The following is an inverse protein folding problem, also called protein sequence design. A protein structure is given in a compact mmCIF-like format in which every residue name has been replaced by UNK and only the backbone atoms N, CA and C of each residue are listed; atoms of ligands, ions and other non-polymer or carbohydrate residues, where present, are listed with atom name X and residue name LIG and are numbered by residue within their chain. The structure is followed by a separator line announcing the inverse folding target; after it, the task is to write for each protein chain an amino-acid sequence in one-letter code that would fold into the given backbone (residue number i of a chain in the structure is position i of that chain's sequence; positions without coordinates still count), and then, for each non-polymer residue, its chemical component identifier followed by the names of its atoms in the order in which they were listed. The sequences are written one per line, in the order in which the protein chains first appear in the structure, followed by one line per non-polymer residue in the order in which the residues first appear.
data_IF_182636871670
#
_entry.id   IF_182636871670
#
_cell.length_a   1.000
_cell.length_b   1.000
_cell.length_c   1.000
_cell.angle_alpha   90.00
_cell.angle_beta   90.00
_cell.angle_gamma   90.00
#
_symmetry.space_group_name_H-M   'P 1'
#
loop_
_entity.id
_entity.type
_entity.pdbx_description
1 polymer ?
#
# COMPACT_ATOMS: atom_id res chain seq x y z
N UNK A 1 -14.33 -1.62 7.00
CA UNK A 1 -12.81 -1.86 6.73
C UNK A 1 -13.80 -2.40 5.17
N UNK A 2 -12.64 -2.49 4.24
CA UNK A 2 -12.61 -2.71 2.69
C UNK A 2 -11.49 -3.66 2.67
N UNK A 3 -12.36 -5.26 2.28
CA UNK A 3 -11.80 -5.95 1.83
C UNK A 3 -11.60 -6.18 -0.03
N UNK A 4 -9.87 -5.79 -0.04
CA UNK A 4 -9.61 -6.12 -1.48
C UNK A 4 -8.78 -6.44 -1.74
N UNK A 5 -9.70 -7.71 -3.08
CA UNK A 5 -9.14 -8.76 -3.07
C UNK A 5 -8.09 -8.80 -4.76
N UNK A 6 -8.69 -7.86 -5.42
CA UNK A 6 -8.02 -8.09 -6.68
C UNK A 6 -7.50 -6.38 -6.82
N UNK A 7 -6.38 -6.41 -8.14
CA UNK A 7 -5.74 -4.82 -8.63
C UNK A 7 -6.87 -4.13 -8.97
N UNK A 8 -7.99 -4.95 -9.79
CA UNK A 8 -8.96 -4.44 -10.51
C UNK A 8 -10.46 -3.74 -9.25
N UNK A 9 -10.64 -4.50 -8.55
CA UNK A 9 -11.28 -3.82 -7.28
C UNK A 9 -10.91 -3.07 -6.56
N UNK A 10 -9.59 -2.22 -6.90
CA UNK A 10 -8.74 -1.50 -5.79
C UNK A 10 -8.60 -0.47 -6.41
N UNK A 11 -8.38 -0.37 -8.44
CA UNK A 11 -8.38 0.67 -8.91
C UNK A 11 -10.00 1.00 -9.43
N UNK A 12 -11.30 0.46 -8.99
CA UNK A 12 -12.43 0.78 -9.14
C UNK A 12 -13.32 1.60 -8.13
N UNK A 13 -12.25 1.18 -6.69
CA UNK A 13 -12.57 1.68 -4.98
C UNK A 13 -12.16 2.99 -5.39
N UNK A 14 -10.98 2.92 -5.77
CA UNK A 14 -10.19 4.53 -6.00
C UNK A 14 -10.31 5.45 -7.38
N UNK A 15 -11.30 5.02 -7.88
CA UNK A 15 -11.84 5.48 -9.09
C UNK A 15 -10.96 5.72 -10.54
N UNK A 16 -10.06 5.17 -10.38
CA UNK A 16 -9.19 4.64 -11.26
C UNK A 16 -9.39 3.72 -12.88
N UNK A 17 -9.24 3.88 -13.72
CA UNK A 17 -8.57 3.33 -14.65
C UNK A 17 -8.28 1.96 -14.33
N UNK A 18 -8.81 0.48 -14.31
CA UNK A 18 -7.81 -0.70 -14.51
C UNK A 18 -7.56 -0.81 -15.71
N UNK A 19 -6.13 -0.87 -16.26
CA UNK A 19 -4.92 -0.72 -16.90
C UNK A 19 -4.54 -2.39 -17.54
N UNK A 20 -3.88 -3.36 -16.28
CA UNK A 20 -3.84 -4.27 -16.08
C UNK A 20 -4.89 -5.00 -14.89
N UNK A 21 -5.04 -5.88 -14.91
CA UNK A 21 -5.87 -6.79 -13.81
C UNK A 21 -5.29 -7.36 -12.99
N UNK A 22 -3.79 -7.79 -13.11
CA UNK A 22 -2.99 -8.00 -11.83
C UNK A 22 -1.53 -7.03 -11.16
N UNK A 23 -1.55 -5.92 -11.70
CA UNK A 23 -1.02 -5.16 -11.26
C UNK A 23 -1.08 -3.73 -11.81
N UNK A 24 -1.01 -2.32 -11.16
CA UNK A 24 -1.20 -1.23 -11.53
C UNK A 24 -0.31 -0.34 -10.66
N UNK A 25 0.04 1.04 -10.65
CA UNK A 25 0.30 2.03 -10.13
C UNK A 25 -0.74 3.11 -10.32
N UNK A 26 -1.29 3.38 -8.82
CA UNK A 26 -2.39 4.10 -8.61
C UNK A 26 -2.15 5.50 -7.72
N UNK A 27 -2.67 6.69 -8.33
CA UNK A 27 -2.60 7.63 -7.65
C UNK A 27 -3.36 8.00 -6.40
N UNK A 28 -2.67 8.62 -5.53
CA UNK A 28 -4.25 8.57 -4.23
C UNK A 28 -4.41 9.69 -4.03
N UNK A 29 -4.18 11.15 -5.07
CA UNK A 29 -4.36 12.12 -4.90
C UNK A 29 -6.36 12.24 -4.96
N UNK A 30 -6.23 12.75 -3.94
CA UNK A 30 -7.62 12.67 -3.45
C UNK A 30 -8.27 11.57 -3.64
N UNK A 31 -8.47 10.41 -2.73
CA UNK A 31 -8.64 9.09 -2.55
C UNK A 31 -10.28 9.31 -2.02
N UNK A 32 -11.21 9.38 -2.91
CA UNK A 32 -12.47 9.04 -2.39
C UNK A 32 -13.20 7.89 -2.07
N UNK A 33 -12.26 7.50 -1.16
CA UNK A 33 -12.75 6.45 -0.12
C UNK A 33 -12.66 6.70 1.79
N UNK A 34 -14.02 6.72 1.95
CA UNK A 34 -14.17 6.78 3.27
C UNK A 34 -14.23 5.49 4.27
N UNK A 35 -12.85 4.43 4.25
CA UNK A 35 -12.90 3.40 4.87
C UNK A 35 -11.85 3.18 5.53
N UNK A 36 -12.13 3.16 7.40
CA UNK A 36 -11.06 3.52 8.09
C UNK A 36 -9.54 2.42 7.85
N UNK A 37 -10.29 1.38 7.19
CA UNK A 37 -9.26 0.13 7.30
C UNK A 37 -9.68 -0.09 5.53
N UNK A 38 -8.26 -1.07 5.37
CA UNK A 38 -8.27 -0.93 3.69
C UNK A 38 -7.49 -2.77 4.10
N UNK A 39 -8.30 -3.77 3.87
CA UNK A 39 -7.74 -5.14 3.66
C UNK A 39 -7.08 -5.99 2.43
N UNK A 40 -5.59 -5.92 2.14
CA UNK A 40 -5.25 -5.64 0.13
C UNK A 40 -4.63 -7.47 0.60
N UNK A 41 -5.76 -8.26 -0.43
CA UNK A 41 -5.34 -9.47 -0.62
C UNK A 41 -3.65 -10.20 -1.46
N UNK A 42 -3.19 -8.84 -1.90
CA UNK A 42 -2.34 -8.71 -2.97
C UNK A 42 -1.07 -8.00 -2.28
N UNK A 43 -0.14 -8.18 -3.42
CA UNK A 43 1.24 -6.83 -2.88
C UNK A 43 0.95 -5.50 -2.69
N UNK A 44 1.18 -4.49 -1.95
CA UNK A 44 0.71 -3.26 -2.04
C UNK A 44 2.14 -2.46 -1.56
N UNK A 45 2.43 -1.25 -2.24
CA UNK A 45 3.39 -0.48 -1.73
C UNK A 45 3.01 0.85 -1.74
N UNK A 46 2.68 1.53 -0.82
CA UNK A 46 2.15 2.83 -0.73
C UNK A 46 3.34 3.84 -0.44
N UNK A 47 3.59 4.51 -1.40
CA UNK A 47 4.41 5.73 -0.98
C UNK A 47 3.25 6.93 -0.77
N UNK A 48 3.39 7.41 0.35
CA UNK A 48 2.50 8.29 1.22
C UNK A 48 3.10 9.78 0.83
N UNK A 49 3.42 10.76 0.34
CA UNK A 49 3.67 11.89 0.16
C UNK A 49 3.21 13.37 1.35
N UNK A 50 3.69 14.39 1.80
CA UNK A 50 3.31 15.06 2.59
C UNK A 50 2.19 14.55 3.90
N UNK A 51 3.32 14.10 4.78
CA UNK A 51 2.05 13.47 5.75
C UNK A 51 2.21 14.89 7.23
N UNK A 52 1.64 16.04 7.17
CA UNK A 52 1.64 16.61 8.21
C UNK A 52 1.25 15.93 9.91
N UNK A 53 2.38 16.04 10.82
CA UNK A 53 2.34 15.64 12.04
C UNK A 53 2.89 13.78 12.11
N UNK A 54 3.41 13.51 10.61
CA UNK A 54 4.34 12.40 10.72
C UNK A 54 3.64 11.32 10.46
N UNK A 55 3.45 9.78 9.77
CA UNK A 55 2.68 9.07 9.78
C UNK A 55 2.69 8.04 10.90
N UNK A 56 2.30 8.37 12.00
CA UNK A 56 1.76 7.19 12.56
C UNK A 56 2.12 5.78 12.32
N UNK A 57 1.75 5.57 11.05
CA UNK A 57 1.77 3.92 10.51
C UNK A 57 3.33 3.36 10.63
N UNK A 58 4.34 4.50 10.86
CA UNK A 58 5.65 4.17 10.64
C UNK A 58 6.62 4.15 12.00
N UNK A 59 7.32 3.65 12.34
CA UNK A 59 8.70 4.10 13.21
C UNK A 59 9.25 5.22 12.73
N UNK A 60 9.05 6.45 12.40
CA UNK A 60 9.88 7.27 12.39
C UNK A 60 10.78 7.45 12.96
N UNK A 61 12.33 7.35 12.84
CA UNK A 61 13.98 8.07 13.14
C UNK A 61 13.98 9.29 13.09
N UNK A 62 14.98 9.87 13.46
CA UNK A 62 15.32 11.06 13.53
C UNK A 62 16.29 11.06 12.48
N UNK A 63 16.47 10.30 11.67
CA UNK A 63 17.37 9.96 10.19
C UNK A 63 16.22 9.41 9.70
N UNK A 64 15.37 9.73 9.18
CA UNK A 64 14.59 9.53 8.50
C UNK A 64 14.20 10.13 7.77
N UNK A 65 13.74 10.04 6.25
CA UNK A 65 13.47 11.13 4.57
C UNK A 65 11.74 11.41 5.54
N UNK A 66 12.42 12.89 5.45
CA UNK A 66 10.90 13.77 6.02
C UNK A 66 9.83 13.94 5.27
N UNK A 67 9.88 13.87 3.92
CA UNK A 67 9.02 14.05 3.00
C UNK A 67 8.29 13.28 2.35
N UNK A 68 8.70 11.62 2.50
CA UNK A 68 7.39 10.51 2.36
C UNK A 68 7.55 9.62 2.81
N UNK A 69 6.89 8.45 3.01
CA UNK A 69 6.91 7.28 4.15
C UNK A 69 6.37 6.12 3.15
N UNK A 70 7.49 5.40 2.54
CA UNK A 70 7.19 4.07 2.16
C UNK A 70 6.40 3.26 3.18
N UNK A 71 5.17 2.24 2.72
CA UNK A 71 4.64 1.43 3.74
C UNK A 71 4.36 -0.07 2.62
N UNK A 72 5.34 -0.89 3.34
CA UNK A 72 5.06 -2.41 1.84
C UNK A 72 3.94 -3.26 3.08
N UNK A 73 3.29 -3.85 2.49
CA UNK A 73 2.42 -4.76 3.16
C UNK A 73 1.84 -6.14 2.01
N UNK A 74 2.26 -6.95 2.59
CA UNK A 74 1.82 -8.36 2.03
C UNK A 74 0.19 -8.73 1.73
N UNK A 75 -0.16 -9.84 0.56
CA UNK A 75 -1.22 -9.98 0.74
C UNK A 75 -1.74 -10.73 2.29
N UNK A 76 -2.97 -9.95 2.35
CA UNK A 76 -3.73 -10.55 3.69
C UNK A 76 -3.64 -9.18 4.89
N UNK A 77 -2.52 -8.35 4.57
CA UNK A 77 -1.98 -7.14 5.18
C UNK A 77 -3.25 -6.34 5.17
N UNK A 78 -3.54 -5.71 6.73
CA UNK A 78 -4.27 -4.33 6.85
C UNK A 78 -3.77 -3.48 6.85
N UNK A 79 -3.73 -2.59 5.80
CA UNK A 79 -3.79 -0.96 6.06
C UNK A 79 -4.52 -0.32 6.88
N UNK A 80 -4.19 0.20 8.21
CA UNK A 80 -5.03 1.29 8.94
C UNK A 80 -4.51 2.82 8.95
N UNK A 81 -4.55 3.67 9.08
CA UNK A 81 -4.28 5.07 8.51
C UNK A 81 -4.72 5.59 10.18
N UNK A 82 -3.86 6.72 10.72
CA UNK A 82 -4.29 7.21 12.43
C UNK A 82 -4.93 8.31 11.97
N UNK A 83 -5.82 8.66 13.26
CA UNK A 83 -6.64 9.63 13.76
C UNK A 83 -8.04 10.23 12.75
N UNK A 84 -8.03 10.07 11.61
CA UNK A 84 -8.84 11.16 10.44
C UNK A 84 -9.03 10.05 9.57
N UNK A 85 -8.75 8.79 9.48
CA UNK A 85 -10.01 7.14 8.79
C UNK A 85 -9.42 7.33 7.87
N UNK A 86 -8.67 7.91 6.98
CA UNK A 86 -8.83 7.89 5.45
C UNK A 86 -7.37 7.36 4.70
N UNK A 87 -6.94 6.86 3.44
CA UNK A 87 -6.04 6.88 2.69
C UNK A 87 -5.19 7.67 2.40
N UNK A 88 -4.03 7.89 2.48
CA UNK A 88 -3.19 9.10 2.35
C UNK A 88 -3.55 9.90 1.38
N UNK A 89 -4.00 11.26 1.43
CA UNK A 89 -4.32 12.30 0.28
C UNK A 89 -3.25 12.80 -1.08
N UNK A 90 -1.55 12.38 -0.55
CA UNK A 90 -1.15 12.30 -1.57
C UNK A 90 -0.33 11.47 -1.87
N UNK A 91 0.35 10.54 -2.53
CA UNK A 91 1.58 10.15 -3.00
C UNK A 91 0.60 8.92 -3.90
N UNK A 92 1.64 7.20 -4.27
CA UNK A 92 1.28 6.32 -5.14
C UNK A 92 0.74 5.10 -4.18
N UNK A 93 0.24 4.35 -4.93
CA UNK A 93 -0.29 2.61 -4.65
C UNK A 93 0.96 2.08 -6.04
N UNK A 94 1.22 1.04 -5.76
CA UNK A 94 1.93 -0.02 -6.40
C UNK A 94 0.80 -1.10 -5.93
N UNK A 95 0.29 -2.05 -6.95
CA UNK A 95 -0.54 -3.19 -6.31
C UNK A 95 -0.34 -3.83 -7.34
N UNK A 96 0.16 -5.23 -6.59
CA UNK A 96 0.28 -6.14 -7.64
C UNK A 96 0.21 -7.90 -7.26
N UNK A 97 -0.93 -8.81 -7.71
CA UNK A 97 -1.59 -9.87 -7.64
C UNK A 97 -0.68 -10.88 -7.19
N UNK A 98 -0.28 -11.69 -6.65
CA UNK A 98 0.84 -12.65 -6.31
C UNK A 98 0.65 -13.59 -7.74
N UNK A 99 -0.38 -13.54 -8.44
CA UNK A 99 -0.37 -14.59 -9.57
C UNK A 99 0.16 -14.06 -10.96
N UNK A 100 0.89 -12.97 -10.63
CA UNK A 100 1.73 -11.89 -11.49
C UNK A 100 2.79 -12.78 -11.59
N UNK A 101 3.59 -13.19 -10.62
CA UNK A 101 5.00 -13.82 -10.13
C UNK A 101 5.00 -14.99 -10.37
N UNK A 102 3.68 -15.85 -10.60
CA UNK A 102 4.02 -17.47 -11.18
C UNK A 102 4.80 -17.12 -12.72
N UNK A 103 5.57 -17.92 -12.14
CA UNK A 103 6.66 -18.97 -12.96
C UNK A 103 8.06 -17.63 -13.65
N UNK A 104 7.94 -16.78 -12.28
CA UNK A 104 9.24 -16.28 -12.47
C UNK A 104 10.22 -15.95 -11.08
N UNK A 105 11.35 -16.05 -11.43
CA UNK A 105 12.80 -15.78 -10.27
C UNK A 105 11.84 -14.99 -9.15
N UNK A 106 11.23 -13.84 -9.32
CA UNK A 106 10.35 -13.44 -7.89
C UNK A 106 10.32 -13.71 -7.13
N UNK A 107 9.11 -14.88 -7.46
CA UNK A 107 8.35 -15.43 -6.62
C UNK A 107 9.22 -16.35 -5.44
N UNK A 108 10.25 -16.79 -6.12
CA UNK A 108 10.43 -17.68 -5.15
C UNK A 108 11.46 -16.86 -3.85
N UNK A 109 11.54 -15.78 -4.50
CA UNK A 109 13.04 -14.87 -3.76
C UNK A 109 11.85 -13.71 -2.50
N UNK A 110 10.63 -13.55 -2.98
CA UNK A 110 9.76 -12.90 -2.55
C UNK A 110 9.85 -12.14 -1.01
N UNK A 111 9.65 -13.52 -0.28
CA UNK A 111 10.02 -13.94 1.06
C UNK A 111 10.93 -13.45 2.02
N UNK A 112 12.15 -13.20 0.52
CA UNK A 112 13.39 -13.00 1.58
C UNK A 112 13.26 -11.76 1.29
N UNK A 113 12.64 -10.67 0.64
CA UNK A 113 13.19 -9.28 1.06
C UNK A 113 12.23 -9.07 2.31
N UNK A 114 13.00 -8.49 3.15
CA UNK A 114 12.44 -8.42 4.83
C UNK A 114 11.71 -6.75 4.99
N UNK A 115 11.40 -6.24 3.99
CA UNK A 115 11.10 -4.47 3.56
C UNK A 115 9.47 -4.94 3.15
N UNK A 116 9.45 -6.44 3.04
CA UNK A 116 7.87 -6.41 3.30
C UNK A 116 7.67 -6.72 4.92
N UNK A 117 8.04 -7.23 5.85
CA UNK A 117 8.39 -7.64 7.08
C UNK A 117 8.44 -6.62 8.17
N UNK A 118 7.26 -5.27 7.68
CA UNK A 118 8.30 -4.05 8.88
C UNK A 118 7.62 -4.36 10.32
N UNK A 119 8.83 -4.05 11.02
CA UNK A 119 8.99 -4.22 12.26
C UNK A 119 8.49 -3.00 12.91
N UNK A 120 7.62 -2.22 13.38
CA UNK A 120 7.50 -1.17 14.69
C UNK A 120 8.69 -0.31 14.90
N UNK A 121 9.82 -2.11 15.49
CA UNK A 121 10.79 -1.90 16.22
C UNK A 121 11.98 -1.61 16.06
N UNK A 122 12.10 -1.16 13.98
CA UNK A 122 13.25 -1.03 13.32
C UNK A 122 13.95 -0.03 13.23
#
# INVERSE_FOLDING_TARGET
MLDLRTVYECNRCLGCKTLHPQVGIINLENPSLEEDAVKFEFYAVLLIEDCPGGCCCCGRKYYDYSNATMVFLTPGEIFRMSKENTLPDKGYLLAFHPDLLFRTSLKNHIKNYTFFHYRKEE
#
